data_IF_229976984406
#
_entry.id   IF_229976984406
#
_cell.length_a   1.000
_cell.length_b   1.000
_cell.length_c   1.000
_cell.angle_alpha   90.00
_cell.angle_beta   90.00
_cell.angle_gamma   90.00
#
_symmetry.space_group_name_H-M   'P 1'
#
loop_
_entity.id
_entity.type
_entity.pdbx_description
1 polymer ?
#
# COMPACT_ATOMS: atom_id res chain seq x y z
N UNK A 1 -29.22 -1.33 1.46
CA UNK A 1 -28.65 -1.14 0.58
C UNK A 1 -27.36 -0.36 1.94
N UNK A 2 -26.09 -0.91 1.97
CA UNK A 2 -25.10 -0.64 2.16
C UNK A 2 -24.85 0.79 1.68
N UNK A 3 -24.70 2.05 2.33
CA UNK A 3 -23.97 2.92 1.57
C UNK A 3 -23.04 3.24 0.75
N UNK A 4 -23.05 3.50 -0.42
CA UNK A 4 -21.68 3.34 -1.23
C UNK A 4 -20.75 4.47 -0.97
N UNK A 5 -20.40 3.86 0.44
CA UNK A 5 -18.68 4.82 0.81
C UNK A 5 -17.78 4.78 -0.06
N UNK A 6 -18.04 5.55 -1.47
CA UNK A 6 -16.49 5.89 -2.27
C UNK A 6 -15.56 6.82 -1.27
N UNK A 7 -14.83 6.63 -2.08
CA UNK A 7 -13.62 8.35 -1.26
C UNK A 7 -13.50 8.69 -2.97
N UNK A 8 -13.72 10.01 -2.61
CA UNK A 8 -13.00 10.87 -3.11
C UNK A 8 -11.40 10.22 -4.40
N UNK A 9 -11.72 10.33 -5.46
CA UNK A 9 -10.56 9.85 -6.68
C UNK A 9 -9.12 10.46 -6.06
N UNK A 10 -9.07 11.82 -5.54
CA UNK A 10 -7.67 12.42 -4.59
C UNK A 10 -7.46 11.03 -3.72
N UNK A 11 -8.37 11.19 -2.68
CA UNK A 11 -7.98 10.40 -1.19
C UNK A 11 -7.88 9.09 -1.46
N UNK A 12 -7.84 8.67 -2.94
CA UNK A 12 -8.04 7.28 -3.10
C UNK A 12 -6.43 7.13 -3.78
N UNK A 13 -5.61 8.09 -4.71
CA UNK A 13 -4.49 7.90 -5.20
C UNK A 13 -3.54 7.83 -4.29
N UNK A 14 -3.87 9.16 -3.37
CA UNK A 14 -3.24 9.65 -2.43
C UNK A 14 -2.60 8.15 -1.35
N UNK A 15 -3.69 7.56 -1.29
CA UNK A 15 -3.61 5.96 -0.42
C UNK A 15 -2.89 5.09 -1.17
N UNK A 16 -2.66 4.92 -2.18
CA UNK A 16 -2.05 4.19 -3.58
C UNK A 16 -0.74 4.86 -3.40
N UNK A 17 -0.39 5.76 -3.35
CA UNK A 17 0.74 6.67 -3.97
C UNK A 17 1.22 6.77 -2.60
N UNK A 18 0.70 6.67 -0.96
CA UNK A 18 1.60 6.44 -0.01
C UNK A 18 2.06 5.17 0.49
N UNK A 19 0.90 4.00 0.13
CA UNK A 19 1.65 2.30 0.30
C UNK A 19 2.55 2.36 -0.55
N UNK A 20 2.75 2.71 -1.73
CA UNK A 20 3.89 2.31 -2.94
C UNK A 20 5.17 2.92 -2.16
N UNK A 21 5.17 4.39 -1.91
CA UNK A 21 6.65 4.93 -1.23
C UNK A 21 6.83 3.91 0.41
N UNK A 22 6.09 4.10 1.16
CA UNK A 22 6.31 3.16 2.29
C UNK A 22 7.01 1.55 1.66
N UNK A 23 6.75 1.37 0.72
CA UNK A 23 6.95 -0.13 0.25
C UNK A 23 8.47 0.06 -0.41
N UNK A 24 8.95 0.83 -1.65
CA UNK A 24 9.91 1.09 -1.52
C UNK A 24 11.11 1.84 -0.56
N UNK A 25 10.43 2.92 0.25
CA UNK A 25 11.83 3.55 1.42
C UNK A 25 11.82 2.10 2.26
N UNK A 26 10.57 0.94 2.51
CA UNK A 26 11.38 0.22 3.39
C UNK A 26 11.92 -1.30 2.69
N UNK A 27 11.95 -1.37 1.21
CA UNK A 27 13.08 -2.18 0.57
C UNK A 27 14.16 -1.63 0.66
N UNK A 28 14.50 -0.15 0.13
CA UNK A 28 15.81 0.33 0.29
C UNK A 28 16.56 0.57 1.82
N UNK A 29 15.77 0.33 2.82
CA UNK A 29 16.13 0.64 4.73
C UNK A 29 16.54 -0.61 4.75
N UNK A 30 15.78 -2.06 4.00
CA UNK A 30 16.14 -3.63 4.16
C UNK A 30 17.31 -3.56 3.71
N UNK A 31 17.73 -3.36 1.80
CA UNK A 31 18.65 -3.72 1.18
C UNK A 31 20.41 -2.85 1.89
N UNK A 32 20.15 -1.55 2.51
CA UNK A 32 21.18 -1.30 3.45
C UNK A 32 21.14 -2.13 4.36
N UNK A 33 20.70 -3.15 4.98
CA UNK A 33 20.83 -4.10 6.18
C UNK A 33 21.20 -5.23 5.28
N UNK A 34 21.57 -5.54 3.89
CA UNK A 34 22.03 -6.41 2.96
C UNK A 34 21.16 -7.35 2.68
N UNK A 35 19.68 -7.21 2.83
CA UNK A 35 18.39 -7.99 2.80
C UNK A 35 18.49 -7.67 1.00
N UNK A 36 17.97 -8.91 0.03
CA UNK A 36 17.60 -8.56 -1.50
C UNK A 36 16.34 -8.96 -1.23
N UNK A 37 15.89 -7.69 -1.44
CA UNK A 37 14.23 -7.22 -1.38
C UNK A 37 13.52 -7.71 -2.80
N UNK A 38 12.51 -7.83 -3.00
CA UNK A 38 11.51 -7.91 -3.85
C UNK A 38 9.92 -8.05 -4.24
N UNK A 39 9.46 -7.67 -4.87
CA UNK A 39 7.87 -7.63 -4.89
C UNK A 39 7.60 -8.86 -4.74
N UNK A 40 7.06 -9.01 -3.38
CA UNK A 40 5.70 -10.71 -3.05
C UNK A 40 4.42 -10.09 -3.51
N UNK A 41 3.72 -9.15 -3.24
CA UNK A 41 2.55 -8.75 -3.78
C UNK A 41 3.41 -7.55 -4.94
N UNK A 42 2.62 -8.21 -6.40
CA UNK A 42 2.91 -7.62 -7.80
C UNK A 42 2.94 -6.65 -7.58
N UNK A 43 3.60 -4.85 -7.62
CA UNK A 43 2.77 -4.21 -7.78
C UNK A 43 2.58 -2.68 -6.27
N UNK A 44 3.55 -3.52 -5.19
CA UNK A 44 3.31 -3.39 -3.62
C UNK A 44 4.02 -1.85 -3.81
N UNK A 45 4.67 -1.52 -4.60
CA UNK A 45 5.86 -0.16 -4.81
C UNK A 45 5.19 0.14 -6.32
N UNK A 46 4.49 0.08 -6.95
CA UNK A 46 3.83 1.09 -7.99
C UNK A 46 2.44 1.74 -7.71
N UNK A 47 2.35 2.95 -8.25
CA UNK A 47 0.44 3.50 -7.96
C UNK A 47 0.01 2.45 -9.29
N UNK A 48 0.65 1.48 -10.08
CA UNK A 48 -0.21 1.29 -11.31
C UNK A 48 -1.58 0.43 -11.12
N UNK A 49 -2.37 1.00 -11.44
CA UNK A 49 -3.99 -0.13 -11.31
C UNK A 49 -4.38 -0.89 -12.63
N UNK A 50 -4.51 -2.02 -12.14
CA UNK A 50 -4.64 -2.37 -13.36
C UNK A 50 -6.05 -3.23 -13.35
N UNK A 51 -7.16 -3.34 -14.28
CA UNK A 51 -8.51 -3.11 -14.36
C UNK A 51 -8.80 -4.73 -14.81
N UNK A 52 -7.94 -5.36 -14.76
CA UNK A 52 -8.00 -7.18 -15.01
C UNK A 52 -7.48 -8.25 -14.23
N UNK A 53 -6.94 -7.61 -13.34
CA UNK A 53 -6.00 -8.62 -12.31
C UNK A 53 -7.42 -9.48 -10.83
N UNK A 54 -7.30 -10.66 -11.10
CA UNK A 54 -8.44 -10.94 -10.22
C UNK A 54 -7.67 -10.64 -9.02
N UNK A 55 -8.38 -9.90 -7.53
CA UNK A 55 -8.74 -9.37 -6.41
C UNK A 55 -7.83 -10.84 -5.96
N UNK A 56 -6.86 -10.39 -4.90
CA UNK A 56 -6.37 -11.65 -3.96
C UNK A 56 -7.15 -11.80 -3.08
N UNK A 57 -7.53 -13.01 -2.60
CA UNK A 57 -8.42 -13.77 -1.65
C UNK A 57 -8.04 -13.73 -0.45
N UNK A 58 -6.62 -13.38 -0.50
CA UNK A 58 -5.44 -13.71 0.32
C UNK A 58 -4.61 -12.23 0.88
N UNK A 59 -4.48 -11.98 2.26
CA UNK A 59 -3.62 -10.72 2.62
C UNK A 59 -1.92 -11.68 2.32
N UNK A 60 -1.07 -11.00 1.59
CA UNK A 60 0.05 -11.59 1.55
C UNK A 60 0.89 -10.33 1.85
N UNK A 61 2.25 -10.54 2.68
CA UNK A 61 3.04 -9.46 2.67
C UNK A 61 3.02 -8.55 1.15
N UNK A 62 3.27 -7.21 1.24
CA UNK A 62 3.98 -6.82 0.25
C UNK A 62 5.58 -7.13 -0.06
N UNK A 63 6.63 -7.59 0.61
CA UNK A 63 7.58 -7.63 0.20
C UNK A 63 8.50 -8.94 0.77
N UNK A 64 9.28 -9.55 0.05
CA UNK A 64 10.18 -10.63 0.68
C UNK A 64 11.94 -11.02 0.10
N UNK A 65 12.40 -11.04 1.06
CA UNK A 65 13.86 -11.35 0.94
C UNK A 65 14.26 -12.23 0.17
N UNK A 66 14.92 -12.97 -1.15
CA UNK A 66 15.42 -13.64 -1.53
C UNK A 66 15.90 -14.66 -1.05
N UNK A 67 17.28 -14.05 0.12
CA UNK A 67 17.97 -14.42 0.48
C UNK A 67 17.66 -15.01 2.21
N UNK A 68 17.13 -14.60 2.89
CA UNK A 68 16.92 -15.04 4.54
C UNK A 68 15.43 -15.57 4.45
N UNK A 69 14.46 -15.27 3.36
CA UNK A 69 12.79 -15.32 3.18
C UNK A 69 12.31 -14.48 4.11
N UNK A 70 12.80 -13.64 4.77
CA UNK A 70 11.74 -12.46 5.51
C UNK A 70 10.80 -12.06 4.48
N UNK A 71 9.31 -11.99 5.12
CA UNK A 71 8.36 -11.63 4.40
C UNK A 71 7.94 -9.98 5.31
N UNK A 72 7.89 -9.28 4.26
CA UNK A 72 7.59 -7.96 5.17
C UNK A 72 6.39 -6.72 4.68
N UNK A 73 4.85 -6.69 5.49
CA UNK A 73 3.97 -5.89 5.20
C UNK A 73 4.60 -4.63 5.47
N UNK A 74 4.23 -3.42 4.31
CA UNK A 74 4.54 -2.11 4.40
C UNK A 74 2.92 -1.34 4.70
N UNK A 75 2.79 -0.90 6.27
CA UNK A 75 1.61 -0.27 6.19
C UNK A 75 2.18 1.19 6.93
N UNK A 76 2.40 2.35 5.24
CA UNK A 76 2.52 3.64 5.64
C UNK A 76 1.54 4.30 5.98
N UNK A 77 2.02 5.14 7.05
CA UNK A 77 0.97 6.51 7.80
C UNK A 77 1.68 7.59 7.28
N UNK A 78 0.79 8.51 7.66
CA UNK A 78 1.27 9.77 7.69
C UNK A 78 1.12 10.34 8.86
N UNK A 79 1.16 9.64 10.25
CA UNK A 79 1.14 9.73 11.14
C UNK A 79 2.23 8.71 12.16
N UNK A 80 2.60 8.61 13.38
CA UNK A 80 3.26 7.86 14.03
C UNK A 80 2.51 6.60 14.53
N UNK A 81 1.08 5.95 14.10
CA UNK A 81 0.78 5.55 14.62
C UNK A 81 0.74 3.96 14.51
N UNK A 82 0.35 3.17 15.36
CA UNK A 82 0.12 1.19 15.09
C UNK A 82 -1.30 1.39 14.93
N UNK A 83 -1.58 1.10 13.27
CA UNK A 83 -2.92 1.00 13.32
C UNK A 83 -3.30 0.05 12.11
N UNK A 84 -4.37 -0.74 12.42
CA UNK A 84 -4.56 -1.96 11.38
C UNK A 84 -6.24 -2.12 11.26
N UNK A 85 -6.43 -2.09 9.95
CA UNK A 85 -8.19 -2.43 10.24
C UNK A 85 -8.45 -4.08 10.82
N UNK A 86 -9.22 -4.30 11.52
CA UNK A 86 -9.44 -6.00 11.80
C UNK A 86 -10.83 -5.67 11.88
N UNK A 87 -11.40 -6.94 11.25
CA UNK A 87 -13.42 -7.62 11.14
C UNK A 87 -13.03 -8.45 12.12
N UNK A 88 -14.05 -8.35 13.08
CA UNK A 88 -14.15 -10.09 14.04
C UNK A 88 -15.77 -10.31 13.01
N UNK A 89 -16.36 -10.08 12.07
CA UNK A 89 -17.36 -10.28 11.23
C UNK A 89 -17.05 -11.60 10.54
N UNK A 90 -15.92 -11.55 10.36
CA UNK A 90 -15.34 -12.81 9.04
C UNK A 90 -13.70 -13.39 9.59
N UNK A 91 -13.38 -14.52 9.50
CA UNK A 91 -11.73 -14.41 9.99
C UNK A 91 -11.35 -14.16 8.74
N UNK A 92 -11.62 -14.02 7.37
CA UNK A 92 -10.70 -13.44 5.91
C UNK A 92 -10.63 -11.84 6.79
N UNK A 93 -11.57 -11.64 7.28
CA UNK A 93 -11.34 -9.69 7.75
C UNK A 93 -10.10 -9.90 8.99
N UNK A 94 -9.62 -10.50 9.99
CA UNK A 94 -8.82 -10.85 10.74
C UNK A 94 -7.53 -9.98 9.78
N UNK A 95 -6.45 -9.32 11.07
CA UNK A 95 -5.80 -8.46 10.44
C UNK A 95 -4.86 -8.97 9.76
N UNK A 96 -4.70 -10.32 10.65
CA UNK A 96 -3.33 -11.12 10.01
C UNK A 96 -3.38 -12.04 8.98
N UNK A 97 -4.85 -12.47 8.55
CA UNK A 97 -5.53 -13.24 8.16
C UNK A 97 -4.46 -14.11 6.30
N UNK A 98 -3.72 -14.92 7.22
CA UNK A 98 -2.93 -15.52 5.59
C UNK A 98 -1.53 -14.81 5.83
N UNK A 99 -1.29 -13.68 6.96
CA UNK A 99 -0.14 -13.86 7.48
C UNK A 99 0.14 -15.16 8.39
N UNK A 100 1.86 -15.35 8.38
CA UNK A 100 2.81 -16.28 9.71
C UNK A 100 3.26 -15.82 10.75
N UNK A 101 3.59 -16.32 11.67
CA UNK A 101 4.31 -15.83 12.85
C UNK A 101 5.71 -15.07 12.29
N UNK A 102 6.51 -15.29 11.35
CA UNK A 102 7.57 -14.72 10.95
C UNK A 102 7.14 -13.45 10.20
N UNK A 103 6.19 -12.69 9.66
CA UNK A 103 6.02 -11.81 9.07
C UNK A 103 6.22 -10.63 10.19
N UNK A 104 7.05 -9.71 9.46
CA UNK A 104 7.02 -8.34 10.04
C UNK A 104 6.31 -7.43 9.39
N UNK A 105 5.50 -6.81 10.27
CA UNK A 105 4.71 -5.49 9.54
C UNK A 105 5.43 -4.12 9.61
N UNK A 106 6.26 -3.64 8.82
CA UNK A 106 6.29 -1.93 9.19
C UNK A 106 5.54 -0.84 9.21
N UNK A 107 5.37 0.31 9.60
CA UNK A 107 4.96 1.50 9.69
C UNK A 107 5.69 2.67 9.10
N UNK A 108 5.91 2.61 7.99
CA UNK A 108 7.23 3.76 7.52
C UNK A 108 6.07 4.95 7.46
N UNK A 109 6.18 6.40 8.32
CA UNK A 109 5.97 7.10 8.72
C UNK A 109 6.33 8.07 7.45
N UNK A 110 5.44 8.19 6.09
CA UNK A 110 5.58 9.51 5.67
C UNK A 110 5.42 10.53 5.74
N UNK A 111 6.07 11.81 5.74
CA UNK A 111 5.89 12.98 5.69
C UNK A 111 5.69 13.56 4.39
N UNK A 112 4.38 14.41 3.78
CA UNK A 112 4.30 14.67 2.50
C UNK A 112 4.99 15.80 1.94
N UNK A 113 5.96 15.93 1.25
CA UNK A 113 6.19 17.48 0.97
C UNK A 113 4.57 18.23 0.15
N UNK A 114 4.61 19.85 0.92
CA UNK A 114 3.54 20.05 -0.25
C UNK A 114 3.27 20.06 -1.88
N UNK A 115 4.48 20.12 -2.42
CA UNK A 115 4.70 20.12 -3.69
C UNK A 115 3.86 18.42 -4.05
N UNK A 116 4.68 17.41 -3.56
CA UNK A 116 4.03 16.26 -3.77
C UNK A 116 2.90 15.70 -3.27
N UNK A 117 2.23 16.40 -2.17
CA UNK A 117 0.96 16.08 -2.25
C UNK A 117 0.01 16.57 -3.11
N UNK A 118 0.50 17.61 -3.82
CA UNK A 118 -0.48 18.16 -5.05
C UNK A 118 -0.64 17.09 -6.34
N UNK A 119 0.70 16.24 -6.65
CA UNK A 119 0.90 15.51 -7.41
C UNK A 119 0.45 13.82 -7.12
N UNK A 120 0.45 13.17 -6.09
CA UNK A 120 -0.21 12.40 -5.59
C UNK A 120 -1.82 12.64 -5.87
N UNK A 121 -2.58 13.82 -5.44
CA UNK A 121 -3.54 13.60 -5.59
C UNK A 121 -4.38 13.79 -6.66
N UNK A 122 -3.60 13.74 -7.83
CA UNK A 122 -4.14 14.34 -9.26
C UNK A 122 -3.67 12.98 -9.91
N UNK A 123 -3.07 11.69 -9.09
CA UNK A 123 -2.41 10.33 -9.85
C UNK A 123 -1.03 10.78 -10.79
N UNK A 124 -0.86 11.70 -10.40
CA UNK A 124 0.77 11.91 -10.65
C UNK A 124 1.75 11.27 -9.65
N UNK A 125 2.74 10.41 -9.88
CA UNK A 125 3.90 9.47 -8.98
C UNK A 125 5.31 9.83 -10.16
N UNK A 126 6.43 10.35 -9.80
CA UNK A 126 7.60 9.96 -10.29
C UNK A 126 7.47 9.98 -11.89
N UNK A 127 6.83 11.29 -12.52
CA UNK A 127 6.70 11.25 -13.67
C UNK A 127 5.77 10.41 -14.80
N UNK A 128 5.20 9.71 -13.85
CA UNK A 128 3.79 8.72 -14.49
C UNK A 128 2.60 9.13 -13.96
N UNK A 129 1.84 9.01 -15.08
CA UNK A 129 0.27 9.49 -15.02
C UNK A 129 -0.65 8.26 -15.05
N UNK A 130 -1.66 8.23 -14.03
CA UNK A 130 -2.40 7.10 -13.93
C UNK A 130 -3.63 7.48 -15.12
N UNK A 131 -4.12 6.98 -16.02
CA UNK A 131 -4.69 7.15 -17.35
C UNK A 131 -6.26 7.65 -16.83
N UNK A 132 -6.56 8.35 -15.20
CA UNK A 132 -7.50 7.90 -15.10
C UNK A 132 -8.15 9.61 -14.63
N UNK A 133 -9.29 9.85 -15.36
CA UNK A 133 -9.86 11.29 -15.16
C UNK A 133 -10.89 11.59 -13.68
N UNK A 134 -10.68 12.42 -13.07
CA UNK A 134 -10.82 12.32 -11.70
C UNK A 134 -12.48 12.59 -12.30
N UNK A 135 -13.57 11.61 -11.59
CA UNK A 135 -14.91 11.85 -11.76
C UNK A 135 -15.27 11.94 -10.20
N UNK A 136 -15.83 13.01 -9.80
CA UNK A 136 -16.53 13.47 -8.85
C UNK A 136 -17.67 12.76 -8.40
N UNK A 137 -17.50 11.05 -8.08
CA UNK A 137 -18.64 10.31 -8.14
C UNK A 137 -19.54 10.53 -6.97
N UNK A 138 -18.94 11.50 -5.79
CA UNK A 138 -20.13 11.72 -4.82
C UNK A 138 -20.25 12.83 -4.97
N UNK A 139 -21.96 12.87 -5.61
CA UNK A 139 -23.16 14.05 -5.13
C UNK A 139 -23.88 13.68 -4.40
#
# INVERSE_FOLDING_TARGET
MPPLAFKPDSSFFEKIALGAVGSRHMAQDLERLDHQIVELERGAMDTKLWKDVKHKRVRIPDLVCKVCGLRVESQAKTKAELSMSHGFSAHERAWDFGMVDTDVVAFPVCTKDKDQEKQWCIGRFNGQTSYWHECNRIQ
#
